data_IF_296220232453
#
_entry.id   IF_296220232453
#
_cell.length_a   1.000
_cell.length_b   1.000
_cell.length_c   1.000
_cell.angle_alpha   90.00
_cell.angle_beta   90.00
_cell.angle_gamma   90.00
#
_symmetry.space_group_name_H-M   'P 1'
#
loop_
_entity.id
_entity.type
_entity.pdbx_description
1 polymer ?
#
# COMPACT_ATOMS: atom_id res chain seq x y z
N UNK A 1 40.30 -4.76 16.43
CA UNK A 1 38.41 -4.69 16.94
C UNK A 1 37.88 -4.11 15.28
N UNK A 2 37.32 -5.78 15.24
CA UNK A 2 36.75 -6.03 14.00
C UNK A 2 35.25 -5.31 14.08
N UNK A 3 35.02 -4.03 12.97
CA UNK A 3 34.00 -3.61 12.49
C UNK A 3 32.73 -3.88 12.01
N UNK A 4 31.95 -4.67 12.59
CA UNK A 4 30.57 -5.19 12.03
C UNK A 4 29.98 -4.95 11.14
N UNK A 5 29.91 -5.78 10.06
CA UNK A 5 29.29 -5.22 9.35
C UNK A 5 27.77 -4.74 9.22
N UNK A 6 27.07 -3.33 9.08
CA UNK A 6 25.91 -2.84 9.12
C UNK A 6 24.74 -3.96 8.63
N UNK A 7 23.69 -4.06 8.92
CA UNK A 7 22.69 -5.04 8.52
C UNK A 7 22.24 -4.85 7.22
N UNK A 8 22.69 -5.65 6.01
CA UNK A 8 21.76 -5.70 5.01
C UNK A 8 20.78 -5.40 4.50
N UNK A 9 20.84 -3.59 3.68
CA UNK A 9 20.24 -3.28 2.67
C UNK A 9 19.81 -4.41 1.29
N UNK A 10 18.39 -4.62 1.51
CA UNK A 10 18.88 -6.14 0.31
C UNK A 10 19.16 -5.32 -0.85
N UNK A 11 19.88 -5.80 -1.49
CA UNK A 11 20.74 -5.18 -2.86
C UNK A 11 20.15 -5.48 -4.06
N UNK A 12 18.49 -5.38 -4.24
CA UNK A 12 18.01 -5.60 -5.28
C UNK A 12 17.96 -4.44 -6.26
N UNK A 13 18.14 -3.03 -6.08
CA UNK A 13 17.54 -1.90 -6.26
C UNK A 13 16.64 -1.62 -7.04
N UNK A 14 15.36 -2.52 -6.04
CA UNK A 14 13.89 -2.27 -5.95
C UNK A 14 13.42 -1.34 -5.12
N UNK A 15 12.46 -0.54 -5.58
CA UNK A 15 11.93 0.40 -5.05
C UNK A 15 10.24 0.87 -5.36
N UNK A 16 9.29 0.58 -3.69
CA UNK A 16 8.43 0.76 -3.57
C UNK A 16 7.77 2.01 -3.80
N UNK A 17 6.51 2.42 -5.02
CA UNK A 17 6.00 3.57 -5.65
C UNK A 17 4.81 3.95 -4.47
N UNK A 18 5.24 4.39 -3.17
CA UNK A 18 4.74 5.08 -1.62
C UNK A 18 3.09 5.80 -1.93
N UNK A 19 3.84 6.84 -3.07
CA UNK A 19 3.36 8.25 -3.86
C UNK A 19 2.31 7.82 -4.60
N UNK A 20 1.87 6.64 -5.61
CA UNK A 20 0.63 6.19 -6.31
C UNK A 20 0.06 5.02 -6.11
N UNK A 21 -1.25 4.95 -5.35
CA UNK A 21 -1.68 4.18 -4.77
C UNK A 21 -3.13 4.12 -5.39
N UNK A 22 -3.61 2.74 -6.04
CA UNK A 22 -5.41 2.70 -6.54
C UNK A 22 -5.42 1.51 -5.20
N UNK A 23 -6.95 2.21 -4.88
CA UNK A 23 -8.20 1.65 -3.88
C UNK A 23 -8.85 1.00 -5.05
N UNK A 24 -9.37 -0.55 -4.92
CA UNK A 24 -10.71 -1.03 -5.28
C UNK A 24 -11.56 -2.01 -4.43
N UNK A 25 -12.77 -1.32 -3.98
CA UNK A 25 -13.64 -2.16 -3.05
C UNK A 25 -13.75 -3.31 -3.57
N UNK A 26 -13.30 -4.78 -2.71
CA UNK A 26 -13.60 -6.14 -3.24
C UNK A 26 -15.06 -7.03 -2.61
N UNK A 27 -15.12 -6.03 -1.69
CA UNK A 27 -16.54 -6.49 -0.93
C UNK A 27 -17.32 -5.34 -0.22
N UNK A 28 -18.58 -5.66 0.61
CA UNK A 28 -19.24 -4.44 0.86
C UNK A 28 -20.39 -5.38 1.61
N UNK A 29 -20.00 -5.21 2.89
CA UNK A 29 -21.42 -5.91 3.96
C UNK A 29 -21.92 -4.61 5.08
N UNK A 30 -23.22 -5.19 5.77
CA UNK A 30 -23.45 -3.80 6.62
C UNK A 30 -22.39 -3.86 7.94
N UNK A 31 -21.19 -4.77 8.14
CA UNK A 31 -20.97 -4.78 8.81
C UNK A 31 -19.55 -4.40 8.86
N UNK A 32 -18.66 -4.78 7.41
CA UNK A 32 -16.97 -4.66 6.82
C UNK A 32 -17.30 -4.03 5.48
N UNK A 33 -15.94 -3.44 4.91
CA UNK A 33 -15.74 -3.52 3.68
C UNK A 33 -14.50 -3.60 3.21
N UNK A 34 -14.14 -4.45 2.24
CA UNK A 34 -12.62 -4.96 2.66
C UNK A 34 -12.19 -4.38 0.42
N UNK A 35 -11.20 -3.71 0.97
CA UNK A 35 -10.43 -3.12 -0.17
C UNK A 35 -9.27 -3.59 -0.55
N UNK A 36 -9.14 -4.13 -1.85
CA UNK A 36 -7.38 -4.28 -2.66
C UNK A 36 -6.75 -2.69 -2.78
N UNK A 37 -5.29 -2.40 -1.86
CA UNK A 37 -4.59 -1.54 -2.82
C UNK A 37 -3.60 -1.97 -3.86
N UNK A 38 -3.29 -1.12 -4.55
CA UNK A 38 -2.49 -1.38 -5.32
C UNK A 38 -1.22 -0.12 -5.86
N UNK A 39 0.16 -0.98 -5.91
CA UNK A 39 0.70 0.04 -6.27
C UNK A 39 2.27 -0.81 -7.20
N UNK A 40 2.95 0.03 -7.72
CA UNK A 40 4.04 -0.22 -8.31
C UNK A 40 5.60 -0.60 -7.91
N UNK A 41 6.20 -1.56 -7.88
CA UNK A 41 7.70 -1.60 -7.73
C UNK A 41 8.38 -1.50 -9.13
N UNK A 42 9.27 -0.07 -8.51
CA UNK A 42 10.19 -0.64 -9.99
C UNK A 42 11.53 -0.79 -9.52
N UNK A 43 12.31 -1.19 -10.95
CA UNK A 43 13.88 -1.85 -10.44
C UNK A 43 14.81 -0.71 -11.40
N UNK A 44 16.11 -1.22 -10.90
CA UNK A 44 16.97 -0.02 -11.61
C UNK A 44 17.39 -0.96 -13.26
N UNK A 45 17.30 -0.30 -13.98
CA UNK A 45 17.88 -1.10 -15.53
C UNK A 45 18.74 -0.23 -16.11
N UNK A 46 19.72 0.22 -15.30
CA UNK A 46 20.48 1.24 -15.73
C UNK A 46 21.02 2.43 -14.48
N UNK A 47 22.27 3.05 -14.72
CA UNK A 47 22.76 4.10 -13.86
C UNK A 47 21.77 4.83 -13.43
N UNK A 48 20.87 5.58 -13.77
CA UNK A 48 20.10 6.54 -14.02
C UNK A 48 18.69 6.18 -14.47
N UNK A 49 18.39 5.00 -14.51
CA UNK A 49 16.95 4.18 -15.32
C UNK A 49 16.15 3.50 -14.20
N UNK A 50 15.01 3.64 -13.96
CA UNK A 50 14.06 2.92 -13.08
C UNK A 50 12.98 2.65 -14.43
N UNK A 51 12.59 1.46 -13.92
CA UNK A 51 11.45 0.28 -14.94
C UNK A 51 10.24 0.23 -13.25
N UNK A 52 9.04 0.12 -13.98
CA UNK A 52 8.31 -0.67 -13.45
C UNK A 52 8.18 -2.23 -13.51
N UNK A 53 8.89 -2.73 -12.69
CA UNK A 53 9.49 -4.10 -12.23
C UNK A 53 7.93 -5.50 -12.66
N UNK A 54 7.24 -4.43 -11.39
CA UNK A 54 5.55 -5.53 -11.47
C UNK A 54 4.96 -4.65 -10.63
N UNK A 55 3.69 -4.91 -10.99
CA UNK A 55 2.34 -4.05 -10.12
C UNK A 55 2.44 -4.92 -8.94
N UNK A 56 2.24 -4.79 -7.90
CA UNK A 56 1.87 -5.33 -5.93
C UNK A 56 1.22 -5.00 -5.96
N UNK A 57 0.01 -5.59 -4.93
CA UNK A 57 -1.13 -4.76 -4.25
C UNK A 57 -1.27 -5.61 -2.77
N UNK A 58 -1.59 -5.29 -1.82
CA UNK A 58 -2.33 -6.42 -0.68
C UNK A 58 -4.11 -5.81 -0.27
N UNK A 59 -4.17 -5.86 0.74
CA UNK A 59 -5.78 -5.98 1.47
C UNK A 59 -6.18 -5.43 2.76
N UNK A 60 -7.00 -4.41 2.89
CA UNK A 60 -7.31 -3.98 3.86
C UNK A 60 -8.70 -4.24 4.37
N UNK A 61 -8.95 -4.72 5.42
CA UNK A 61 -10.56 -4.41 5.95
C UNK A 61 -10.97 -3.04 6.70
N UNK A 62 -12.29 -2.25 6.37
CA UNK A 62 -12.68 -1.43 7.31
C UNK A 62 -13.78 -2.05 7.72
N UNK A 63 -13.83 -1.89 9.13
CA UNK A 63 -15.20 -2.07 10.11
C UNK A 63 -15.65 -0.85 10.27
N UNK A 64 -17.46 -0.92 10.00
CA UNK A 64 -17.94 -0.13 9.42
C UNK A 64 -18.61 0.53 11.01
N UNK A 65 -18.28 -0.09 11.73
CA UNK A 65 -19.30 0.26 13.17
C UNK A 65 -17.98 1.23 14.15
N UNK A 66 -16.89 1.09 13.46
CA UNK A 66 -15.64 1.78 14.69
C UNK A 66 -15.04 2.55 13.86
N UNK A 67 -14.46 2.24 12.36
CA UNK A 67 -13.89 2.85 11.30
C UNK A 67 -12.19 2.29 11.55
N UNK A 68 -11.88 1.33 12.39
CA UNK A 68 -11.08 0.47 12.58
C UNK A 68 -10.69 -0.05 11.22
N UNK A 69 -9.23 -0.37 10.88
CA UNK A 69 -8.76 -1.33 9.80
C UNK A 69 -7.78 -2.38 10.33
N UNK A 70 -8.10 -3.53 9.35
CA UNK A 70 -6.98 -4.68 9.74
C UNK A 70 -6.75 -4.79 8.68
N UNK A 71 -5.31 -5.47 7.98
CA UNK A 71 -4.09 -5.30 7.41
C UNK A 71 -4.64 -7.43 7.05
N UNK A 72 -5.30 -7.49 6.26
CA UNK A 72 -5.49 -9.00 6.02
C UNK A 72 -4.39 -9.50 4.91
N UNK A 73 -3.80 -8.94 3.59
CA UNK A 73 -2.55 -9.10 3.17
C UNK A 73 -1.89 -8.22 3.01
N UNK A 74 -0.56 -8.54 3.61
CA UNK A 74 0.53 -7.42 3.31
C UNK A 74 1.11 -7.20 1.72
N UNK A 75 1.21 -5.93 1.49
CA UNK A 75 1.46 -5.60 0.19
C UNK A 75 3.32 -6.14 -0.25
N UNK A 76 3.82 -6.88 -1.08
CA UNK A 76 5.46 -6.91 -1.39
C UNK A 76 5.92 -5.63 -1.34
N UNK A 77 6.93 -5.58 -0.82
CA UNK A 77 7.71 -4.50 -0.43
C UNK A 77 7.36 -3.54 0.81
N UNK A 78 6.29 -3.62 1.09
CA UNK A 78 5.52 -2.55 1.96
C UNK A 78 6.37 -2.94 3.86
N UNK A 79 7.54 -3.08 3.22
CA UNK A 79 7.92 -3.61 4.77
C UNK A 79 7.48 -2.89 6.07
N UNK A 80 7.35 -1.63 6.06
CA UNK A 80 7.24 -0.35 6.85
C UNK A 80 5.67 0.14 6.98
N UNK A 81 5.22 -0.27 6.02
CA UNK A 81 3.16 -0.51 5.86
C UNK A 81 3.08 1.13 5.60
N UNK A 82 3.87 1.67 4.81
CA UNK A 82 3.77 3.58 4.52
C UNK A 82 2.27 3.33 3.63
N UNK A 83 2.26 2.43 2.47
CA UNK A 83 1.77 2.33 1.27
C UNK A 83 -0.31 2.12 2.30
N UNK A 84 0.24 0.40 3.05
CA UNK A 84 -1.01 0.18 3.72
C UNK A 84 -1.65 1.10 4.44
N UNK A 85 -1.22 1.85 5.30
CA UNK A 85 -1.37 3.22 6.37
C UNK A 85 -2.12 4.18 5.47
N UNK A 86 -1.36 4.62 4.51
CA UNK A 86 -2.02 5.46 3.24
C UNK A 86 -3.55 5.49 2.95
N UNK A 87 -3.28 3.35 2.58
CA UNK A 87 -4.63 3.41 2.03
C UNK A 87 -5.67 3.31 2.96
N UNK A 88 -5.26 3.17 4.39
CA UNK A 88 -6.32 3.02 5.41
C UNK A 88 -6.57 4.65 5.67
N UNK A 89 -6.02 5.56 5.58
CA UNK A 89 -6.13 6.84 6.17
C UNK A 89 -6.99 7.70 4.95
N UNK A 90 -6.77 6.68 3.06
CA UNK A 90 -7.82 7.77 2.35
C UNK A 90 -9.21 6.93 2.53
N UNK A 91 -9.12 5.63 2.64
CA UNK A 91 -10.47 4.77 2.85
C UNK A 91 -11.30 5.49 4.43
N UNK A 92 -10.60 5.64 5.12
CA UNK A 92 -10.89 6.18 6.48
C UNK A 92 -11.78 7.61 6.27
N UNK A 93 -10.99 8.61 5.54
CA UNK A 93 -11.25 10.04 5.00
C UNK A 93 -12.85 9.82 4.03
N UNK A 94 -12.81 8.86 3.19
CA UNK A 94 -14.31 8.52 2.50
C UNK A 94 -15.32 7.75 3.59
N UNK A 95 -15.54 6.84 4.19
CA UNK A 95 -16.10 6.44 5.31
C UNK A 95 -16.61 7.43 5.85
N UNK A 96 -15.83 8.39 6.45
CA UNK A 96 -16.03 9.29 7.52
C UNK A 96 -17.12 10.65 6.51
N UNK A 97 -16.94 10.79 5.12
CA UNK A 97 -17.32 11.26 4.59
C UNK A 97 -19.07 10.67 4.07
N UNK A 98 -19.71 9.27 4.31
CA UNK A 98 -20.61 8.64 3.96
C UNK A 98 -20.23 7.62 3.15
N UNK A 99 -19.09 7.68 2.38
CA UNK A 99 -18.82 7.32 1.09
C UNK A 99 -17.94 6.35 1.05
N UNK A 100 -18.04 5.06 0.18
CA UNK A 100 -17.56 4.29 0.06
C UNK A 100 -17.01 3.58 -1.41
N UNK A 101 -16.18 4.01 -2.54
CA UNK A 101 -16.02 4.55 -3.62
C UNK A 101 -15.87 2.98 -3.97
N UNK A 102 -16.38 2.39 -5.09
CA UNK A 102 -15.75 1.12 -5.75
C UNK A 102 -14.66 1.14 -6.37
N UNK A 103 -13.70 2.12 -6.57
CA UNK A 103 -12.16 2.88 -7.34
C UNK A 103 -12.26 3.91 -6.80
N UNK A 104 -10.57 4.44 -6.08
CA UNK A 104 -10.12 5.29 -6.06
C UNK A 104 -9.01 5.47 -6.59
N UNK A 105 -8.33 6.16 -6.99
CA UNK A 105 -6.44 6.52 -6.94
C UNK A 105 -5.86 7.98 -6.21
N UNK A 106 -5.08 7.31 -5.61
CA UNK A 106 -4.50 8.70 -4.76
C UNK A 106 -3.08 8.99 -4.72
N UNK A 107 -2.65 10.03 -5.54
CA UNK A 107 -1.03 10.33 -5.35
C UNK A 107 -1.08 11.66 -4.01
N UNK A 108 -0.30 10.57 -3.26
CA UNK A 108 0.31 11.28 -2.27
C UNK A 108 1.11 12.33 -2.34
N UNK A 109 1.29 13.81 -1.94
CA UNK A 109 1.93 14.73 -2.14
C UNK A 109 2.45 15.46 -0.67
#
# INVERSE_FOLDING_TARGET
>A
MSVEPSPSTSDSGEYLDWMCISLRRLSDDDRECVYQFSSNLYGAVGPNRNEQARAVSGRLKLVKKTGKFELLEPMPGDSQRRVADRAAQKVFAHWKAGELPETTMYVAG
#
